data_IF_087891006554
#
_entry.id   IF_087891006554
#
_cell.length_a   1.000
_cell.length_b   1.000
_cell.length_c   1.000
_cell.angle_alpha   90.00
_cell.angle_beta   90.00
_cell.angle_gamma   90.00
#
_symmetry.space_group_name_H-M   'P 1'
#
loop_
_entity.id
_entity.type
_entity.pdbx_description
1 polymer ?
#
# COMPACT_ATOMS: atom_id res chain seq x y z
N UNK A 1 19.21 13.26 7.49
CA UNK A 1 17.89 12.79 8.19
C UNK A 1 17.11 12.00 8.26
N UNK A 2 18.02 10.51 8.40
CA UNK A 2 16.79 10.20 8.33
C UNK A 2 15.57 10.04 10.00
N UNK A 3 14.80 10.26 9.62
CA UNK A 3 14.14 10.57 10.35
C UNK A 3 13.38 8.23 10.48
N UNK A 4 13.72 7.80 11.75
CA UNK A 4 13.25 6.68 12.05
C UNK A 4 12.06 6.08 11.63
N UNK A 5 12.06 5.21 10.52
CA UNK A 5 10.85 4.99 9.62
C UNK A 5 10.34 4.04 10.39
N UNK A 6 8.97 3.88 10.28
CA UNK A 6 8.03 3.09 10.71
C UNK A 6 8.20 1.96 9.65
N UNK A 7 8.30 0.88 10.37
CA UNK A 7 8.38 -0.14 9.20
C UNK A 7 7.15 -0.24 8.52
N UNK A 8 7.58 -0.64 7.16
CA UNK A 8 5.88 -0.56 6.16
C UNK A 8 5.23 -1.46 6.73
N UNK A 9 3.78 -1.24 6.50
CA UNK A 9 2.87 -2.27 6.79
C UNK A 9 1.77 -2.70 5.46
N UNK A 10 2.42 -1.78 4.40
CA UNK A 10 1.63 -1.75 3.12
C UNK A 10 2.63 -1.48 2.05
N UNK A 11 2.59 -1.94 1.20
CA UNK A 11 3.40 -1.93 0.01
C UNK A 11 3.15 -2.42 -1.06
N UNK A 12 2.60 -0.94 -1.82
CA UNK A 12 2.43 -1.24 -3.37
C UNK A 12 3.28 -1.06 -4.58
N UNK A 13 3.98 -1.87 -5.43
CA UNK A 13 4.56 -2.00 -6.08
C UNK A 13 4.08 -2.24 -7.89
N UNK A 14 4.60 -1.17 -9.05
CA UNK A 14 4.08 -1.22 -9.74
C UNK A 14 5.33 -1.43 -11.15
N UNK A 15 5.10 -2.09 -12.01
CA UNK A 15 6.03 -1.82 -13.13
C UNK A 15 5.36 -2.90 -14.63
N UNK A 16 6.17 -2.14 -15.58
CA UNK A 16 5.37 -3.11 -17.03
C UNK A 16 6.51 -3.47 -17.66
N UNK A 17 8.10 -3.60 -17.32
CA UNK A 17 9.31 -3.82 -18.30
C UNK A 17 9.89 -5.27 -17.26
N UNK A 18 11.23 -5.61 -17.90
CA UNK A 18 11.49 -6.53 -17.74
C UNK A 18 12.77 -6.31 -16.28
N UNK A 19 12.76 -5.00 -16.16
CA UNK A 19 13.66 -4.70 -15.03
C UNK A 19 12.99 -4.78 -13.60
N UNK A 20 11.15 -4.42 -14.05
CA UNK A 20 10.19 -4.44 -12.75
C UNK A 20 10.38 -6.26 -12.42
N UNK A 21 10.42 -7.15 -12.95
CA UNK A 21 10.53 -8.21 -12.57
C UNK A 21 11.69 -8.61 -11.18
N UNK A 22 12.82 -8.32 -11.39
CA UNK A 22 13.60 -8.33 -10.09
C UNK A 22 13.09 -7.52 -8.97
N UNK A 23 12.76 -6.22 -9.17
CA UNK A 23 12.11 -6.01 -8.09
C UNK A 23 10.61 -6.58 -7.58
N UNK A 24 10.10 -7.45 -8.22
CA UNK A 24 9.02 -7.64 -7.95
C UNK A 24 9.31 -9.43 -6.62
N UNK A 25 10.53 -9.83 -7.10
CA UNK A 25 11.16 -11.02 -6.60
C UNK A 25 11.51 -10.40 -5.35
N UNK A 26 12.06 -9.61 -5.08
CA UNK A 26 12.18 -8.91 -3.38
C UNK A 26 11.46 -8.07 -2.97
N UNK A 27 10.69 -7.66 -3.40
CA UNK A 27 9.76 -6.91 -2.53
C UNK A 27 8.46 -8.31 -1.54
N UNK A 28 8.66 -8.97 -2.80
CA UNK A 28 8.05 -10.43 -1.94
C UNK A 28 8.20 -10.89 -1.15
N UNK A 29 9.87 -11.09 -1.00
CA UNK A 29 11.01 -11.96 0.12
C UNK A 29 11.02 -10.78 0.85
N UNK A 30 10.80 -9.74 0.60
CA UNK A 30 10.94 -8.67 2.04
C UNK A 30 10.26 -8.98 2.95
N UNK A 31 9.17 -9.81 3.18
CA UNK A 31 8.31 -10.11 4.17
C UNK A 31 8.55 -11.03 5.03
N UNK A 32 9.34 -12.15 4.20
CA UNK A 32 10.34 -12.87 5.40
C UNK A 32 11.52 -12.80 5.91
N UNK A 33 12.30 -11.55 5.17
CA UNK A 33 13.59 -10.94 5.94
C UNK A 33 13.38 -9.53 6.47
N UNK A 34 12.30 -9.55 7.69
CA UNK A 34 12.07 -8.74 8.93
C UNK A 34 12.10 -7.05 8.04
N UNK A 35 12.37 -6.85 6.94
CA UNK A 35 12.35 -5.67 6.62
C UNK A 35 11.15 -4.85 6.23
N UNK A 36 9.86 -5.82 6.40
CA UNK A 36 8.63 -5.39 6.63
C UNK A 36 8.16 -5.98 7.36
N UNK A 37 6.89 -4.96 7.99
CA UNK A 37 6.02 -5.04 9.36
C UNK A 37 5.37 -6.93 8.89
N UNK A 38 5.60 -7.55 10.23
CA UNK A 38 4.47 -9.05 10.28
C UNK A 38 3.62 -8.93 9.38
N UNK A 39 2.53 -8.25 9.78
CA UNK A 39 1.70 -7.71 9.66
C UNK A 39 1.58 -6.81 7.88
N UNK A 40 2.24 -6.98 6.97
CA UNK A 40 2.42 -5.94 5.83
C UNK A 40 2.06 -6.90 4.48
N UNK A 41 0.90 -5.97 4.11
CA UNK A 41 0.54 -6.72 3.18
C UNK A 41 1.00 -6.04 1.57
N UNK A 42 1.35 -7.12 0.45
CA UNK A 42 2.18 -6.77 -0.31
C UNK A 42 1.32 -7.07 -1.63
N UNK A 43 1.41 -5.73 -2.49
CA UNK A 43 0.66 -5.88 -3.94
C UNK A 43 1.56 -5.22 -4.94
N UNK A 44 1.97 -6.38 -5.31
CA UNK A 44 3.03 -6.33 -6.30
C UNK A 44 2.04 -6.44 -8.14
N UNK A 45 2.23 -5.07 -8.54
CA UNK A 45 1.37 -5.47 -9.96
C UNK A 45 2.28 -4.95 -11.18
N UNK A 46 2.27 -6.15 -12.46
CA UNK A 46 2.86 -5.73 -13.58
C UNK A 46 1.36 -4.86 -14.78
N UNK A 47 1.93 -4.55 -15.35
CA UNK A 47 1.05 -3.98 -16.39
C UNK A 47 1.17 -4.50 -17.64
N UNK A 48 -0.17 -4.28 -18.35
CA UNK A 48 -0.58 -5.62 -18.93
C UNK A 48 -0.65 -6.85 -18.87
N UNK A 49 -1.33 -7.67 -19.19
CA UNK A 49 -1.59 -9.30 -19.13
C UNK A 49 -0.62 -9.84 -19.89
N UNK A 50 1.02 -10.28 -18.79
CA UNK A 50 1.47 -10.93 -19.31
C UNK A 50 2.45 -12.00 -18.46
N UNK A 51 3.18 -12.90 -19.01
CA UNK A 51 4.11 -13.67 -18.29
C UNK A 51 5.07 -12.55 -17.53
N UNK A 52 4.89 -12.58 -15.73
CA UNK A 52 5.51 -11.78 -14.62
C UNK A 52 5.24 -12.23 -13.10
N UNK A 53 6.50 -11.94 -12.83
CA UNK A 53 6.73 -12.84 -11.14
C UNK A 53 5.98 -11.80 -10.12
N UNK A 54 5.37 -10.49 -10.94
CA UNK A 54 3.97 -9.94 -9.82
C UNK A 54 2.73 -11.08 -9.50
N UNK A 55 1.79 -10.83 -8.36
CA UNK A 55 0.83 -11.32 -8.42
C UNK A 55 -0.12 -10.89 -8.91
N UNK A 56 -0.23 -9.76 -8.81
CA UNK A 56 -1.32 -8.65 -9.85
C UNK A 56 -1.29 -8.28 -10.99
N UNK A 57 -1.86 -7.94 -12.47
CA UNK A 57 -2.20 -7.20 -13.09
C UNK A 57 -2.70 -6.00 -13.04
N UNK A 58 -2.50 -5.04 -13.86
CA UNK A 58 -3.06 -3.81 -14.02
C UNK A 58 -3.16 -3.87 -16.01
N UNK A 59 -4.34 -3.66 -16.39
CA UNK A 59 -4.79 -3.91 -17.49
C UNK A 59 -3.98 -2.62 -18.22
N UNK A 60 -3.41 -1.00 -18.20
CA UNK A 60 -2.84 -0.81 -19.08
C UNK A 60 -2.70 0.60 -17.88
N UNK A 61 -1.87 2.03 -18.30
CA UNK A 61 -1.97 3.01 -17.52
C UNK A 61 -3.51 3.78 -16.43
N UNK A 62 -4.42 3.89 -17.48
CA UNK A 62 -5.84 4.07 -17.02
C UNK A 62 -5.97 3.49 -15.46
N UNK A 63 -6.05 2.31 -15.57
CA UNK A 63 -6.54 1.42 -14.53
C UNK A 63 -5.59 1.35 -13.57
N UNK A 64 -3.93 1.98 -13.19
CA UNK A 64 -3.31 2.79 -12.37
C UNK A 64 -4.23 3.69 -11.92
N UNK A 65 -4.34 4.59 -12.89
CA UNK A 65 -4.67 5.80 -12.36
C UNK A 65 -5.90 6.02 -11.49
N UNK A 66 -6.81 5.18 -12.02
CA UNK A 66 -8.03 4.91 -10.91
C UNK A 66 -8.04 4.20 -9.91
N UNK A 67 -7.05 2.96 -10.03
CA UNK A 67 -6.53 2.69 -8.47
C UNK A 67 -5.76 3.76 -7.76
N UNK A 68 -4.97 4.80 -8.12
CA UNK A 68 -4.61 5.49 -7.54
C UNK A 68 -5.54 6.81 -6.78
N UNK A 69 -6.16 7.11 -7.55
CA UNK A 69 -7.18 7.98 -7.04
C UNK A 69 -8.06 7.74 -6.40
N UNK A 70 -8.99 6.11 -6.23
CA UNK A 70 -9.51 5.30 -5.53
C UNK A 70 -8.89 5.10 -4.24
N UNK A 71 -7.39 4.82 -4.13
CA UNK A 71 -6.99 4.94 -2.85
C UNK A 71 -6.51 6.40 -1.92
N UNK A 72 -6.67 7.55 -2.78
CA UNK A 72 -6.54 8.99 -2.54
C UNK A 72 -8.11 9.17 -1.92
N UNK A 73 -8.77 9.13 -2.32
CA UNK A 73 -10.69 9.50 -2.10
C UNK A 73 -10.70 8.13 -0.92
N UNK A 74 -10.27 7.12 -1.00
CA UNK A 74 -10.71 6.45 0.54
C UNK A 74 -10.06 6.44 1.80
N UNK A 75 -8.41 7.43 1.19
CA UNK A 75 -7.57 8.12 2.48
C UNK A 75 -8.18 9.23 3.04
N UNK A 76 -9.10 9.99 2.18
CA UNK A 76 -9.68 11.35 2.45
C UNK A 76 -11.01 11.07 3.65
N UNK A 77 -12.08 9.95 2.91
CA UNK A 77 -12.86 9.51 3.76
C UNK A 77 -12.33 8.66 5.24
N UNK A 78 -11.35 8.15 5.19
CA UNK A 78 -11.04 7.65 6.43
C UNK A 78 -10.60 9.06 7.51
N UNK A 79 -9.89 9.63 6.66
CA UNK A 79 -9.45 10.61 8.05
C UNK A 79 -10.66 11.78 7.96
N UNK A 80 -11.93 11.89 7.35
CA UNK A 80 -12.93 12.39 7.50
C UNK A 80 -13.56 11.75 8.80
N UNK A 81 -13.42 10.64 9.05
CA UNK A 81 -14.50 9.63 9.61
C UNK A 81 -13.94 9.71 11.30
N UNK A 82 -12.40 9.80 10.94
CA UNK A 82 -11.74 10.20 12.72
C UNK A 82 -11.72 10.92 12.94
N UNK A 83 -12.09 12.25 12.15
CA UNK A 83 -12.37 13.79 12.69
C UNK A 83 -14.11 13.77 13.24
N UNK A 84 -14.81 13.18 13.11
CA UNK A 84 -16.26 13.12 13.46
C UNK A 84 -16.54 12.24 15.09
N UNK A 85 -15.76 11.19 15.57
CA UNK A 85 -15.76 10.69 16.60
C UNK A 85 -15.70 11.95 17.90
N UNK A 86 -16.57 12.04 18.37
CA UNK A 86 -16.53 13.23 19.71
C UNK A 86 -16.11 12.41 20.40
N UNK A 87 -14.77 12.92 21.43
CA UNK A 87 -14.04 12.98 22.33
C UNK A 87 -15.48 12.33 23.13
N UNK A 88 -15.46 11.28 23.91
CA UNK A 88 -15.85 10.91 25.38
C UNK A 88 -15.37 11.73 26.21
N UNK A 89 -16.72 13.05 26.48
CA UNK A 89 -16.23 13.59 27.50
C UNK A 89 -16.90 12.66 28.64
N UNK A 90 -15.64 12.65 29.64
CA UNK A 90 -15.57 12.13 30.58
C UNK A 90 -15.85 13.23 31.92
N UNK A 91 -17.40 13.25 32.15
CA UNK A 91 -17.85 14.24 32.82
C UNK A 91 -17.16 13.59 34.25
N UNK A 92 -16.24 14.10 34.62
CA UNK A 92 -16.30 13.20 36.26
C UNK A 92 -17.46 14.26 37.30
N UNK A 93 -18.67 13.62 37.89
CA UNK A 93 -19.56 13.87 38.71
C UNK A 93 -18.44 12.89 40.01
N UNK A 94 -17.77 14.09 40.73
CA UNK A 94 -17.89 13.97 42.48
C UNK A 94 -16.95 15.05 43.00
#
# INVERSE_FOLDING_TARGET
>A
MQKKGTIPDFVLCIGDDRSDEDMFEVIMSAVASASLSPVAEVFACTVGQKPSKAKYYLEDTTEILRMLQGLASASEHSAKQVSISPQRVIIDRE
#
